data_IF_339350090382
#
_entry.id   IF_339350090382
#
_cell.length_a   1.000
_cell.length_b   1.000
_cell.length_c   1.000
_cell.angle_alpha   90.00
_cell.angle_beta   90.00
_cell.angle_gamma   90.00
#
_symmetry.space_group_name_H-M   'P 1'
#
loop_
_entity.id
_entity.type
_entity.pdbx_description
1 polymer ?
#
# COMPACT_ATOMS: atom_id res chain seq x y z
N UNK A 1 21.36 -28.83 -15.48
CA UNK A 1 21.27 -29.46 -13.96
C UNK A 1 21.17 -28.74 -12.49
N UNK A 2 22.35 -28.81 -12.19
CA UNK A 2 22.54 -28.00 -10.92
C UNK A 2 22.17 -26.92 -10.79
N UNK A 3 22.23 -26.00 -11.61
CA UNK A 3 21.44 -24.75 -11.63
C UNK A 3 20.19 -24.46 -11.29
N UNK A 4 19.37 -25.12 -11.78
CA UNK A 4 17.67 -25.23 -11.70
C UNK A 4 17.19 -25.67 -10.23
N UNK A 5 18.26 -26.83 -10.01
CA UNK A 5 18.52 -26.99 -8.68
C UNK A 5 18.49 -25.95 -7.33
N UNK A 6 19.55 -24.91 -8.13
CA UNK A 6 19.70 -23.92 -6.97
C UNK A 6 18.50 -22.72 -6.89
N UNK A 7 18.10 -22.61 -7.65
CA UNK A 7 16.91 -22.01 -7.97
C UNK A 7 15.47 -22.46 -7.37
N UNK A 8 15.62 -23.85 -7.54
CA UNK A 8 14.72 -24.34 -6.77
C UNK A 8 14.20 -23.95 -5.09
N UNK A 9 16.06 -24.71 -4.64
CA UNK A 9 16.40 -24.11 -3.49
C UNK A 9 16.05 -22.64 -2.53
N UNK A 10 16.29 -22.12 -3.77
CA UNK A 10 15.95 -20.48 -3.19
C UNK A 10 14.78 -20.09 -3.52
N UNK A 11 14.35 -20.16 -3.79
CA UNK A 11 12.20 -20.37 -3.97
C UNK A 11 11.92 -21.17 -3.20
N UNK A 12 12.27 -22.48 -2.80
CA UNK A 12 11.53 -23.02 -1.12
C UNK A 12 12.33 -21.96 -0.20
N UNK A 13 13.11 -21.87 0.00
CA UNK A 13 13.73 -20.71 0.88
C UNK A 13 13.01 -19.55 1.21
N UNK A 14 12.99 -18.80 0.27
CA UNK A 14 11.89 -17.26 0.25
C UNK A 14 10.73 -18.02 0.82
N UNK A 15 10.30 -18.93 0.50
CA UNK A 15 8.47 -19.16 1.20
C UNK A 15 8.61 -19.81 1.97
N UNK A 16 9.47 -20.47 3.09
CA UNK A 16 9.79 -20.72 4.06
C UNK A 16 9.92 -19.67 5.00
N UNK A 17 11.26 -18.38 4.73
CA UNK A 17 11.25 -17.46 5.27
C UNK A 17 10.31 -16.08 5.67
N UNK A 18 9.03 -16.43 3.94
CA UNK A 18 8.16 -15.12 3.92
C UNK A 18 7.41 -15.63 4.97
N UNK A 19 6.78 -16.94 5.02
CA UNK A 19 6.22 -17.55 6.37
C UNK A 19 6.63 -17.70 7.54
N UNK A 20 7.78 -17.47 8.07
CA UNK A 20 8.36 -17.37 8.96
C UNK A 20 8.64 -15.91 9.86
N UNK A 21 8.71 -14.69 8.75
CA UNK A 21 9.48 -13.75 9.06
C UNK A 21 8.02 -12.67 9.12
N UNK A 22 7.25 -12.47 10.21
CA UNK A 22 5.98 -11.76 10.59
C UNK A 22 6.19 -10.31 10.58
N UNK A 23 7.39 -9.93 11.52
CA UNK A 23 8.12 -8.70 12.13
C UNK A 23 8.74 -7.90 10.82
N UNK A 24 7.72 -6.33 11.35
CA UNK A 24 8.10 -5.61 9.72
C UNK A 24 9.68 -4.73 9.69
N UNK A 25 10.09 -4.63 11.32
CA UNK A 25 11.16 -4.52 11.44
C UNK A 25 12.22 -5.16 10.93
N UNK A 26 12.34 -6.71 11.29
CA UNK A 26 13.38 -7.56 11.20
C UNK A 26 13.05 -8.29 9.86
N UNK A 27 11.99 -8.01 9.13
CA UNK A 27 12.13 -8.37 7.36
C UNK A 27 12.66 -7.49 6.84
N UNK A 28 12.53 -5.54 7.23
CA UNK A 28 13.51 -4.69 6.62
C UNK A 28 14.87 -5.02 6.53
N UNK A 29 15.21 -5.36 7.93
CA UNK A 29 17.03 -5.70 8.37
C UNK A 29 17.25 -6.63 7.53
N UNK A 30 17.01 -7.43 7.53
CA UNK A 30 17.05 -8.94 7.17
C UNK A 30 16.91 -8.66 5.60
N UNK A 31 16.44 -8.12 4.93
CA UNK A 31 15.88 -8.27 3.57
C UNK A 31 17.21 -6.94 2.74
N UNK A 32 17.50 -5.80 3.63
CA UNK A 32 18.42 -5.00 3.16
C UNK A 32 19.80 -5.86 3.92
N UNK A 33 20.20 -6.75 4.48
CA UNK A 33 21.22 -7.29 4.72
C UNK A 33 21.37 -7.94 4.01
N UNK A 34 20.87 -8.85 2.98
CA UNK A 34 20.82 -9.80 2.34
C UNK A 34 21.11 -8.94 0.77
N UNK A 35 20.42 -7.91 0.26
CA UNK A 35 21.23 -7.54 -0.52
C UNK A 35 21.97 -7.11 -0.37
N UNK A 36 23.17 -6.11 0.54
CA UNK A 36 24.08 -5.57 1.19
C UNK A 36 25.08 -6.69 -0.03
N UNK A 37 24.54 -8.44 1.15
CA UNK A 37 25.31 -9.23 1.24
C UNK A 37 25.75 -9.64 -0.26
N UNK A 38 24.38 -9.74 -0.85
CA UNK A 38 24.45 -10.28 -2.47
C UNK A 38 25.29 -9.57 -3.39
N UNK A 39 24.95 -7.91 -3.20
CA UNK A 39 25.94 -7.23 -4.28
C UNK A 39 27.23 -7.15 -3.49
N UNK A 40 27.87 -7.23 -2.77
CA UNK A 40 29.23 -7.19 -1.49
C UNK A 40 29.84 -8.60 -2.46
N UNK A 41 29.29 -9.78 -2.42
CA UNK A 41 29.38 -11.30 -2.60
C UNK A 41 29.66 -10.53 -4.34
N UNK A 42 29.11 -10.70 -5.11
CA UNK A 42 28.85 -10.59 -6.42
C UNK A 42 30.29 -9.29 -6.95
N UNK A 43 30.97 -8.63 -6.06
CA UNK A 43 31.77 -7.60 -6.57
C UNK A 43 32.79 -8.23 -6.03
N UNK A 44 32.87 -9.00 -5.02
CA UNK A 44 34.42 -9.69 -4.54
C UNK A 44 34.69 -11.06 -5.33
N UNK A 45 33.78 -11.48 -5.38
CA UNK A 45 33.09 -13.08 -6.13
C UNK A 45 34.15 -13.38 -6.83
N UNK A 46 34.53 -12.31 -8.48
CA UNK A 46 35.73 -12.20 -9.27
C UNK A 46 37.21 -12.47 -9.01
N UNK A 47 37.44 -11.80 -7.71
CA UNK A 47 38.96 -11.50 -7.06
C UNK A 47 39.03 -13.02 -6.08
N UNK A 48 38.16 -13.83 -6.58
CA UNK A 48 38.14 -14.97 -6.00
C UNK A 48 38.43 -16.30 -6.99
N UNK A 49 38.04 -15.78 -8.73
CA UNK A 49 37.53 -16.57 -9.57
C UNK A 49 38.97 -17.56 -10.16
N UNK A 50 38.82 -18.43 -9.02
CA UNK A 50 39.16 -19.98 -9.74
C UNK A 50 38.96 -21.60 -9.70
N UNK A 51 37.95 -21.25 -8.61
CA UNK A 51 37.29 -22.45 -7.90
C UNK A 51 35.65 -22.84 -7.76
N UNK A 52 34.94 -21.50 -7.80
CA UNK A 52 33.50 -21.69 -7.54
C UNK A 52 33.06 -21.82 -8.81
N UNK A 53 32.44 -22.52 -9.01
CA UNK A 53 31.14 -23.22 -10.32
C UNK A 53 29.88 -22.75 -10.14
N UNK A 54 29.69 -21.78 -9.77
CA UNK A 54 28.09 -21.27 -8.84
C UNK A 54 28.08 -19.66 -9.06
N UNK A 55 28.06 -19.36 -10.70
CA UNK A 55 28.10 -17.84 -11.16
C UNK A 55 26.64 -17.19 -10.40
N UNK A 56 25.55 -17.44 -10.08
CA UNK A 56 24.23 -16.97 -9.99
C UNK A 56 23.77 -17.04 -8.42
N UNK A 57 24.73 -17.59 -7.55
CA UNK A 57 23.94 -17.03 -6.01
C UNK A 57 24.09 -15.58 -5.56
N UNK A 58 25.14 -15.07 -5.95
CA UNK A 58 24.36 -13.39 -5.22
C UNK A 58 23.54 -12.87 -5.95
N UNK A 59 23.36 -13.34 -7.58
CA UNK A 59 21.98 -12.32 -8.34
C UNK A 59 20.96 -13.49 -7.20
N UNK A 60 21.04 -14.24 -6.75
CA UNK A 60 19.73 -14.94 -6.23
C UNK A 60 19.39 -14.95 -4.39
N UNK A 61 20.30 -14.31 -4.25
CA UNK A 61 20.69 -13.26 -2.94
C UNK A 61 20.18 -12.13 -2.78
N UNK A 62 20.24 -11.19 -3.83
CA UNK A 62 19.93 -9.67 -4.59
C UNK A 62 18.53 -10.19 -4.91
N UNK A 63 17.77 -11.20 -5.50
CA UNK A 63 16.35 -11.14 -5.84
C UNK A 63 15.44 -11.59 -4.39
N UNK A 64 16.22 -12.54 -3.75
CA UNK A 64 15.27 -12.89 -2.04
C UNK A 64 14.98 -12.02 -1.41
N UNK A 65 16.56 -10.87 -1.54
CA UNK A 65 16.28 -9.52 -0.42
C UNK A 65 15.13 -8.52 -1.02
N UNK A 66 15.27 -8.17 -2.29
CA UNK A 66 14.50 -7.67 -2.63
C UNK A 66 13.03 -7.86 -2.22
N UNK A 67 12.47 -8.94 -2.54
CA UNK A 67 11.51 -9.62 -2.20
C UNK A 67 11.11 -9.32 -0.62
N UNK A 68 11.79 -9.74 0.13
CA UNK A 68 11.63 -9.26 1.67
C UNK A 68 11.18 -7.80 1.64
N UNK A 69 12.32 -7.48 1.01
CA UNK A 69 11.99 -5.72 1.41
C UNK A 69 11.10 -4.84 0.99
N UNK A 70 10.40 -5.09 -0.11
CA UNK A 70 9.49 -4.77 -1.32
C UNK A 70 8.15 -5.27 -0.41
N UNK A 71 7.93 -6.80 -0.37
CA UNK A 71 6.83 -6.92 0.16
C UNK A 71 6.46 -6.73 1.89
N UNK A 72 6.91 -5.92 2.75
CA UNK A 72 7.01 -5.32 3.73
C UNK A 72 5.53 -5.23 4.37
N UNK A 73 5.15 -4.07 2.78
CA UNK A 73 3.40 -3.73 2.96
C UNK A 73 2.66 -4.14 3.19
N UNK A 74 2.32 -5.51 2.60
CA UNK A 74 1.15 -6.37 2.81
C UNK A 74 1.23 -7.34 4.28
N UNK A 75 3.21 -6.97 4.79
CA UNK A 75 2.46 -7.59 6.02
C UNK A 75 2.29 -6.89 6.94
N UNK A 76 2.59 -5.62 6.87
CA UNK A 76 2.26 -4.65 7.97
C UNK A 76 0.91 -4.22 8.19
N UNK A 77 0.20 -5.18 7.09
CA UNK A 77 -1.15 -4.99 7.03
C UNK A 77 -1.88 -5.95 7.68
N UNK A 78 -1.44 -6.99 7.48
CA UNK A 78 -1.57 -8.44 8.47
C UNK A 78 -1.69 -8.10 9.60
N UNK A 79 -0.74 -7.45 10.20
CA UNK A 79 -0.51 -7.39 11.65
C UNK A 79 -1.75 -5.98 12.49
N UNK A 80 -2.17 -5.37 11.64
CA UNK A 80 -3.29 -4.94 12.27
C UNK A 80 -4.37 -5.83 12.58
N UNK A 81 -3.89 -6.46 13.73
CA UNK A 81 -5.19 -7.37 14.23
C UNK A 81 -5.40 -6.57 15.46
N UNK A 82 -5.93 -5.53 15.14
CA UNK A 82 -6.41 -4.87 16.26
C UNK A 82 -7.73 -5.81 16.77
N UNK A 83 -7.73 -6.05 18.09
CA UNK A 83 -8.97 -6.57 18.67
C UNK A 83 -10.18 -5.69 18.51
N UNK A 84 -11.10 -5.44 18.50
CA UNK A 84 -12.12 -4.76 18.36
C UNK A 84 -12.70 -4.19 17.08
N UNK A 85 -13.54 -3.95 15.96
CA UNK A 85 -15.10 -3.67 17.18
C UNK A 85 -14.46 -2.26 17.61
N UNK A 86 -13.35 -1.43 18.02
CA UNK A 86 -13.50 -0.19 18.31
C UNK A 86 -14.50 1.12 17.46
N UNK A 87 -15.25 0.95 17.73
CA UNK A 87 -15.61 1.71 16.73
C UNK A 87 -14.87 2.89 16.89
N UNK A 88 -14.30 3.70 15.57
CA UNK A 88 -13.25 4.66 15.41
C UNK A 88 -14.28 5.62 16.30
N UNK A 89 -13.05 6.07 17.60
CA UNK A 89 -13.85 7.86 18.21
C UNK A 89 -13.73 8.81 17.21
N UNK A 90 -14.53 8.22 16.34
CA UNK A 90 -14.57 9.15 14.82
C UNK A 90 -16.38 9.65 15.33
N UNK A 91 -16.06 11.17 15.23
CA UNK A 91 -17.73 11.24 15.40
C UNK A 91 -18.21 11.08 13.17
N UNK A 92 -18.66 9.73 13.62
CA UNK A 92 -19.75 9.93 12.42
C UNK A 92 -20.94 10.68 12.20
N UNK A 93 -21.25 11.11 11.19
CA UNK A 93 -22.56 11.74 10.69
C UNK A 93 -23.62 10.61 10.56
N UNK A 94 -24.60 11.28 11.10
CA UNK A 94 -26.13 10.02 10.79
C UNK A 94 -26.54 9.29 9.53
N UNK A 95 -25.42 10.12 8.44
CA UNK A 95 -25.45 9.07 7.11
C UNK A 95 -24.80 8.36 6.81
N UNK A 96 -24.47 8.07 7.42
CA UNK A 96 -23.44 6.54 6.76
C UNK A 96 -24.47 5.15 7.23
N UNK A 97 -24.26 4.90 6.24
CA UNK A 97 -24.95 3.24 6.25
C UNK A 97 -24.44 1.98 7.47
N UNK A 98 -25.00 1.31 8.32
CA UNK A 98 -24.44 0.67 8.85
C UNK A 98 -24.47 -0.94 8.19
N UNK A 99 -23.51 -1.00 7.98
CA UNK A 99 -22.77 -2.05 6.96
C UNK A 99 -21.32 -2.81 6.98
N UNK A 100 -21.14 -3.79 7.54
CA UNK A 100 -20.29 -4.48 7.08
C UNK A 100 -18.79 -3.63 6.72
N UNK A 101 -19.62 -3.28 5.25
CA UNK A 101 -18.43 -3.03 4.27
C UNK A 101 -18.34 -1.55 4.26
N UNK A 102 -18.97 -0.51 5.15
CA UNK A 102 -18.97 0.57 5.11
C UNK A 102 -17.63 0.57 6.30
N UNK A 103 -17.70 0.22 7.36
CA UNK A 103 -17.33 -0.24 8.30
C UNK A 103 -15.51 -0.51 8.32
N UNK A 104 -15.45 -1.71 7.32
CA UNK A 104 -14.18 -2.13 6.84
C UNK A 104 -13.37 -1.20 6.34
N UNK A 105 -14.44 -0.14 5.20
CA UNK A 105 -13.90 0.82 4.54
C UNK A 105 -13.54 1.86 5.63
N UNK A 106 -13.98 2.06 6.02
CA UNK A 106 -13.52 3.33 7.12
C UNK A 106 -12.16 3.24 8.08
N UNK A 107 -12.42 1.82 8.62
CA UNK A 107 -10.93 1.10 8.87
C UNK A 107 -10.03 1.43 7.96
N UNK A 108 -9.97 0.82 7.15
CA UNK A 108 -9.07 0.79 5.99
C UNK A 108 -8.57 2.64 5.66
N UNK A 109 -9.55 3.10 5.69
CA UNK A 109 -8.91 4.83 5.42
C UNK A 109 -8.42 5.52 6.55
N UNK A 110 -8.40 5.05 7.78
CA UNK A 110 -7.93 5.03 9.08
C UNK A 110 -6.38 4.65 9.23
N UNK A 111 -6.25 3.34 8.78
CA UNK A 111 -4.85 2.85 8.58
C UNK A 111 -3.81 3.36 7.72
N UNK A 112 -4.42 3.64 6.27
CA UNK A 112 -3.70 4.15 5.32
C UNK A 112 -3.57 5.77 5.35
N UNK A 113 -4.69 6.91 5.73
CA UNK A 113 -4.40 7.93 5.67
C UNK A 113 -4.65 9.12 7.03
N UNK A 114 -5.45 7.66 7.40
CA UNK A 114 -5.76 8.87 9.32
C UNK A 114 -7.19 9.34 8.93
N UNK A 115 -7.88 9.01 10.12
CA UNK A 115 -8.66 10.36 10.05
C UNK A 115 -8.73 10.98 11.28
N UNK A 116 -9.20 11.91 11.33
CA UNK A 116 -9.20 13.03 12.76
C UNK A 116 -9.97 12.76 13.43
N UNK A 117 -9.62 12.84 14.94
CA UNK A 117 -10.35 12.25 15.84
C UNK A 117 -11.47 13.37 16.93
N UNK A 118 -11.59 14.45 16.25
CA UNK A 118 -12.29 15.66 16.78
C UNK A 118 -13.58 16.10 15.71
N UNK A 119 -12.77 15.66 14.04
CA UNK A 119 -14.12 15.97 13.32
C UNK A 119 -15.18 15.18 13.13
N UNK A 120 -16.19 15.99 12.81
CA UNK A 120 -17.49 15.11 12.34
C UNK A 120 -17.04 14.76 10.92
N UNK A 121 -16.75 13.22 10.57
CA UNK A 121 -16.80 12.86 9.15
C UNK A 121 -17.98 12.62 8.37
N UNK A 122 -18.33 13.28 7.44
CA UNK A 122 -19.47 12.68 6.38
C UNK A 122 -19.34 11.71 5.29
N UNK A 123 -20.14 11.55 4.65
CA UNK A 123 -20.01 10.38 3.40
C UNK A 123 -19.29 11.72 2.48
N UNK A 124 -19.71 12.72 1.76
CA UNK A 124 -18.74 13.73 1.21
C UNK A 124 -17.52 14.61 1.59
N UNK A 125 -17.44 13.72 2.95
CA UNK A 125 -15.87 14.39 3.32
C UNK A 125 -14.81 14.07 2.20
N UNK A 126 -13.73 14.36 1.74
CA UNK A 126 -12.84 14.86 0.63
C UNK A 126 -12.12 14.04 1.33
N UNK A 127 -11.05 12.58 0.76
CA UNK A 127 -9.99 12.20 1.41
C UNK A 127 -8.54 12.84 0.93
N UNK A 128 -8.76 13.71 -0.38
CA UNK A 128 -7.93 14.55 -1.11
C UNK A 128 -7.76 15.60 -0.57
N UNK A 129 -8.98 16.26 -0.23
CA UNK A 129 -9.20 17.93 0.54
C UNK A 129 -9.20 17.95 1.96
N UNK A 130 -10.07 17.30 2.46
CA UNK A 130 -10.32 17.35 4.11
C UNK A 130 -9.29 16.74 4.37
N UNK A 131 -9.09 15.33 4.23
CA UNK A 131 -8.18 14.48 4.93
C UNK A 131 -6.71 14.76 4.17
N UNK A 132 -6.31 15.48 3.86
CA UNK A 132 -5.30 16.03 3.34
C UNK A 132 -4.43 14.53 2.48
N UNK A 133 -4.87 13.34 2.26
CA UNK A 133 -4.37 12.68 1.36
C UNK A 133 -2.93 12.35 0.24
N UNK A 134 -2.04 12.02 0.59
CA UNK A 134 -1.51 12.79 -0.87
C UNK A 134 -1.09 11.45 -1.82
N UNK A 135 -0.97 11.99 -3.26
CA UNK A 135 -0.65 10.66 -4.02
C UNK A 135 0.11 9.55 -4.25
N UNK A 136 0.89 9.61 -2.68
CA UNK A 136 1.70 7.99 -2.75
C UNK A 136 0.74 7.31 -1.23
N UNK A 137 0.36 8.04 -0.24
CA UNK A 137 -0.68 7.71 0.09
C UNK A 137 -2.09 6.70 -0.35
N UNK A 138 -2.39 7.49 -1.23
CA UNK A 138 -3.62 7.04 -2.29
C UNK A 138 -3.20 6.31 -2.83
N UNK A 139 -2.59 5.60 -3.42
CA UNK A 139 -1.62 4.45 -4.29
C UNK A 139 -1.66 3.40 -3.27
N UNK A 140 -1.12 3.54 -2.14
CA UNK A 140 -1.56 2.49 -1.47
C UNK A 140 -3.09 2.00 -0.77
N UNK A 141 -3.86 2.91 -0.65
CA UNK A 141 -4.92 2.57 -0.34
C UNK A 141 -5.72 1.99 -1.66
N UNK A 142 -5.53 2.56 -2.93
CA UNK A 142 -6.46 1.70 -4.02
C UNK A 142 -5.59 0.47 -3.94
N UNK A 143 -4.30 0.11 -4.19
CA UNK A 143 -4.07 -0.86 -3.85
C UNK A 143 -4.89 -1.74 -2.52
N UNK A 144 -4.74 -1.13 -1.98
CA UNK A 144 -6.09 -2.21 -0.55
C UNK A 144 -7.31 -2.46 -0.83
N UNK A 145 -8.15 -1.46 -1.55
CA UNK A 145 -9.46 -1.94 -2.07
C UNK A 145 -9.75 -2.54 -2.81
N UNK A 146 -8.29 -2.63 -3.59
CA UNK A 146 -8.25 -4.12 -4.90
C UNK A 146 -7.87 -5.12 -4.23
N UNK A 147 -6.86 -5.04 -3.27
CA UNK A 147 -6.78 -6.57 -2.37
C UNK A 147 -7.77 -7.07 -1.08
N UNK A 148 -8.36 -6.40 -0.47
CA UNK A 148 -9.30 -6.11 0.54
C UNK A 148 -10.46 -6.69 -0.10
N UNK A 149 -10.93 -5.61 -1.04
CA UNK A 149 -12.36 -5.64 -1.54
C UNK A 149 -12.54 -6.08 -2.93
N UNK A 150 -11.38 -6.77 -3.25
CA UNK A 150 -11.13 -7.15 -4.87
C UNK A 150 -11.91 -6.15 -5.81
N UNK A 151 -11.75 -4.79 -5.73
CA UNK A 151 -12.06 -4.00 -6.38
C UNK A 151 -11.24 -3.48 -7.71
N UNK A 152 -11.89 -3.42 -9.15
CA UNK A 152 -11.08 -3.02 -10.12
C UNK A 152 -10.72 -2.00 -10.46
N UNK A 153 -9.62 -1.65 -11.13
CA UNK A 153 -9.16 -0.14 -11.07
C UNK A 153 -10.04 0.58 -11.98
N UNK A 154 -10.93 0.04 -12.70
CA UNK A 154 -11.58 0.05 -13.91
C UNK A 154 -10.83 1.47 -15.08
N UNK A 155 -11.32 2.86 -14.79
CA UNK A 155 -10.75 3.79 -15.41
C UNK A 155 -10.34 4.93 -14.21
N UNK A 156 -9.94 4.76 -13.36
CA UNK A 156 -9.15 5.02 -12.53
C UNK A 156 -8.08 5.84 -12.63
N UNK A 157 -7.58 7.38 -12.77
CA UNK A 157 -6.60 7.70 -12.81
C UNK A 157 -6.23 8.75 -11.70
N UNK A 158 -5.27 8.35 -11.19
CA UNK A 158 -4.78 8.91 -9.98
C UNK A 158 -4.45 10.33 -10.14
N UNK A 159 -3.64 11.15 -11.09
CA UNK A 159 -3.84 12.32 -11.90
C UNK A 159 -4.97 12.92 -11.61
N UNK A 160 -6.47 12.87 -11.87
CA UNK A 160 -7.26 13.06 -12.09
C UNK A 160 -7.87 14.09 -10.75
N UNK A 161 -7.39 12.94 -9.30
CA UNK A 161 -8.05 13.36 -7.82
C UNK A 161 -6.80 14.23 -7.14
N UNK A 162 -5.10 13.37 -7.87
CA UNK A 162 -4.08 13.97 -6.66
C UNK A 162 -3.02 14.74 -7.75
N UNK A 163 -2.19 15.98 -7.47
CA UNK A 163 -1.95 16.37 -8.11
C UNK A 163 -0.31 15.71 -8.18
N UNK A 164 0.27 15.76 -9.02
CA UNK A 164 1.82 14.93 -9.88
C UNK A 164 2.42 15.64 -8.41
N UNK A 165 3.36 15.09 -7.51
CA UNK A 165 3.98 15.44 -6.87
C UNK A 165 5.16 16.04 -7.12
N UNK A 166 5.59 18.03 -7.15
CA UNK A 166 6.33 18.51 -7.73
C UNK A 166 7.76 18.30 -7.29
N UNK A 167 8.91 18.08 -7.37
CA UNK A 167 9.77 18.28 -7.20
C UNK A 167 10.75 19.09 -5.95
N UNK A 168 9.49 19.79 -5.25
CA UNK A 168 9.60 20.78 -4.24
C UNK A 168 10.54 20.26 -3.11
N UNK A 169 11.68 19.71 -2.92
CA UNK A 169 11.73 19.01 -1.68
C UNK A 169 12.19 19.96 -0.51
N UNK A 170 11.70 21.25 -0.32
CA UNK A 170 11.83 22.03 0.73
C UNK A 170 10.92 22.09 0.52
N UNK A 171 9.22 22.45 0.59
CA UNK A 171 7.93 22.26 1.29
C UNK A 171 7.79 21.42 1.72
N UNK A 172 8.05 20.69 2.63
CA UNK A 172 7.71 19.56 3.70
C UNK A 172 6.49 19.84 4.03
N UNK A 173 6.00 21.41 4.44
CA UNK A 173 4.62 21.72 4.12
C UNK A 173 3.77 22.08 2.84
N UNK A 174 4.00 20.68 2.17
CA UNK A 174 3.15 20.42 0.76
C UNK A 174 1.51 20.47 1.30
N UNK A 175 0.96 21.66 0.45
CA UNK A 175 -0.48 21.52 0.33
C UNK A 175 -1.30 20.43 0.81
N UNK A 176 -1.69 20.27 2.30
CA UNK A 176 -2.62 19.05 2.53
C UNK A 176 -3.76 19.24 1.88
N UNK A 177 -4.16 18.87 0.60
CA UNK A 177 -5.20 19.48 0.26
C UNK A 177 -4.66 19.16 -1.59
N UNK A 178 -5.33 18.43 -2.33
CA UNK A 178 -5.39 18.40 -3.94
C UNK A 178 -5.96 19.57 -4.24
N UNK A 179 -5.87 21.00 -3.94
CA UNK A 179 -6.71 22.20 -4.27
C UNK A 179 -6.53 22.12 -5.56
N UNK A 180 -8.04 22.37 -6.49
CA UNK A 180 -7.84 22.37 -8.01
C UNK A 180 -8.11 21.20 -8.40
N UNK A 181 -7.77 20.12 -7.71
CA UNK A 181 -8.47 18.96 -8.37
C UNK A 181 -9.86 18.61 -8.22
N UNK A 182 -10.24 17.16 -8.70
CA UNK A 182 -11.22 16.89 -8.65
C UNK A 182 -11.74 16.41 -7.07
N UNK A 183 -12.53 15.98 -5.84
CA UNK A 183 -12.95 15.74 -4.80
C UNK A 183 -13.07 14.07 -5.05
N UNK A 184 -12.43 13.58 -3.96
CA UNK A 184 -12.47 12.02 -3.51
C UNK A 184 -13.04 11.98 -2.15
N UNK A 185 -14.23 11.28 -2.68
CA UNK A 185 -14.86 11.74 -1.63
C UNK A 185 -14.97 9.70 -1.06
N UNK A 186 -15.34 9.69 0.28
CA UNK A 186 -15.90 8.25 1.14
C UNK A 186 -16.90 8.39 0.48
N UNK A 187 -17.74 8.47 0.50
CA UNK A 187 -19.18 7.73 -0.67
C UNK A 187 -18.54 7.40 -2.00
N UNK A 188 -17.87 8.08 -2.51
CA UNK A 188 -17.15 7.43 -3.95
C UNK A 188 -16.24 5.93 -3.77
N UNK A 189 -15.63 5.74 -2.95
CA UNK A 189 -14.97 4.59 -2.44
C UNK A 189 -16.17 3.57 -2.11
N UNK A 190 -17.06 4.35 -1.07
CA UNK A 190 -18.08 2.76 -0.97
C UNK A 190 -18.60 2.65 -2.36
N UNK A 191 -19.32 3.41 -2.73
CA UNK A 191 -20.06 2.95 -4.23
C UNK A 191 -19.33 2.44 -5.33
N UNK A 192 -18.09 2.27 -5.66
CA UNK A 192 -16.84 1.40 -6.10
C UNK A 192 -16.60 0.18 -5.61
N UNK A 193 -16.44 -0.12 -4.26
CA UNK A 193 -16.74 -1.04 -3.80
C UNK A 193 -17.66 -1.82 -3.57
N UNK A 194 -18.96 -1.15 -3.67
CA UNK A 194 -19.88 -2.12 -3.83
C UNK A 194 -20.33 -2.15 -5.33
N UNK A 195 -19.68 -1.83 -6.03
CA UNK A 195 -19.90 -2.18 -7.77
C UNK A 195 -18.93 -2.79 -8.15
N UNK A 196 -18.13 -3.18 -7.56
CA UNK A 196 -16.81 -3.59 -7.41
C UNK A 196 -15.77 -3.11 -8.54
N UNK A 197 -16.40 -1.97 -9.28
CA UNK A 197 -15.56 -1.30 -10.20
C UNK A 197 -15.52 -0.13 -10.25
N UNK A 198 -14.03 0.98 -10.20
CA UNK A 198 -14.29 2.26 -10.52
C UNK A 198 -14.69 2.45 -11.67
N UNK A 199 -15.78 3.63 -11.77
CA UNK A 199 -15.96 4.75 -12.95
C UNK A 199 -16.58 5.57 -12.41
N UNK A 200 -15.46 6.31 -13.13
CA UNK A 200 -14.97 8.02 -12.63
C UNK A 200 -15.97 8.73 -13.08
N UNK A 201 -16.66 8.05 -14.09
CA UNK A 201 -18.23 9.45 -14.35
C UNK A 201 -19.28 9.15 -13.23
N UNK A 202 -19.29 7.87 -13.23
CA UNK A 202 -20.66 7.84 -12.20
C UNK A 202 -20.33 7.73 -11.08
N UNK A 203 -18.79 7.45 -10.31
CA UNK A 203 -19.02 8.43 -9.17
C UNK A 203 -18.80 9.26 -8.43
N UNK A 204 -18.67 10.63 -9.95
CA UNK A 204 -18.09 11.71 -9.69
C UNK A 204 -19.94 12.11 -9.56
N UNK A 205 -20.88 11.83 -10.50
CA UNK A 205 -22.05 12.42 -9.98
C UNK A 205 -22.75 12.19 -8.52
N UNK A 206 -22.30 11.02 -8.00
CA UNK A 206 -22.50 10.67 -6.32
C UNK A 206 -21.88 11.99 -5.57
N UNK A 207 -20.89 11.94 -5.85
CA UNK A 207 -19.86 13.46 -5.05
C UNK A 207 -20.34 14.81 -5.63
N UNK A 208 -20.80 15.16 -6.33
CA UNK A 208 -21.35 16.84 -6.72
C UNK A 208 -23.17 16.75 -6.66
N UNK A 209 -23.33 15.51 -6.20
CA UNK A 209 -25.04 15.89 -6.07
C UNK A 209 -25.61 15.85 -4.38
N UNK A 210 -24.88 16.50 -3.41
CA UNK A 210 -24.79 16.58 -2.35
C UNK A 210 -23.57 17.99 -1.71
N UNK A 211 -23.62 18.84 -2.81
CA UNK A 211 -23.21 20.08 -2.43
C UNK A 211 -24.10 21.73 -1.89
#
# INVERSE_FOLDING_TARGET
>A
MMEYLQWLIFIVLNVIIDNKIHAPNLRKYAGLSLVAAGLACAVWLPYWTHEIRLPSVPIGAVLLGSGLFLDRHRYSRAKTTHPLLVAPTVNLASDFPDDPLMLHLLQLIHEDVGLPKCQIIHLNTSINHDLGCSSAEAKRLFAALKQDFGMKAGDYKNSRYFKRRGFDAYLRYVERGSEGKAPLTINMLYQAIKAKRWNSQALEAFGYQVS
#
